data_IF_055077675515
#
_entry.id   IF_055077675515
#
_cell.length_a   1.000
_cell.length_b   1.000
_cell.length_c   1.000
_cell.angle_alpha   90.00
_cell.angle_beta   90.00
_cell.angle_gamma   90.00
#
_symmetry.space_group_name_H-M   'P 1'
#
loop_
_entity.id
_entity.type
_entity.pdbx_description
1 polymer ?
#
# COMPACT_ATOMS: atom_id res chain seq x y z
N UNK A 1 11.52 4.15 15.62
CA UNK A 1 10.44 3.13 15.34
C UNK A 1 11.38 1.98 14.40
N UNK A 2 11.25 0.99 15.25
CA UNK A 2 11.58 -0.74 14.55
C UNK A 2 11.16 -1.62 14.06
N UNK A 3 9.68 -1.11 13.96
CA UNK A 3 8.57 -1.90 13.24
C UNK A 3 8.56 -2.71 11.75
N UNK A 4 9.58 -1.67 10.74
CA UNK A 4 10.13 -2.22 9.15
C UNK A 4 11.66 -2.68 9.07
N UNK A 5 12.50 -3.19 10.46
CA UNK A 5 13.61 -3.37 10.15
C UNK A 5 13.75 -5.14 10.16
N UNK A 6 12.72 -6.11 10.35
CA UNK A 6 12.36 -7.89 9.66
C UNK A 6 12.32 -7.52 7.94
N UNK A 7 11.49 -6.47 7.81
CA UNK A 7 10.82 -6.75 6.36
C UNK A 7 12.29 -5.92 5.13
N UNK A 8 13.52 -4.89 5.83
CA UNK A 8 14.67 -4.60 5.59
C UNK A 8 15.61 -5.73 5.39
N UNK A 9 15.34 -6.19 6.12
CA UNK A 9 16.83 -7.52 6.59
C UNK A 9 15.94 -8.85 5.48
N UNK A 10 14.65 -8.87 5.52
CA UNK A 10 14.24 -9.60 4.68
C UNK A 10 14.95 -9.31 3.11
N UNK A 11 14.66 -8.43 2.51
CA UNK A 11 14.79 -7.32 1.52
C UNK A 11 16.75 -7.79 1.19
N UNK A 12 17.17 -7.69 2.16
CA UNK A 12 18.78 -7.65 1.47
C UNK A 12 18.92 -9.24 0.94
N UNK A 13 18.24 -10.13 2.03
CA UNK A 13 18.55 -11.85 1.40
C UNK A 13 18.06 -12.35 0.65
N UNK A 14 16.79 -11.61 0.07
CA UNK A 14 16.03 -12.04 -0.86
C UNK A 14 17.00 -11.38 -2.51
N UNK A 15 16.59 -10.08 -2.27
CA UNK A 15 17.08 -9.04 -3.02
C UNK A 15 15.69 -9.34 -4.25
N UNK A 16 14.57 -8.87 -3.86
CA UNK A 16 13.00 -8.92 -4.35
C UNK A 16 13.31 -8.00 -5.81
N UNK A 17 13.04 -8.49 -6.89
CA UNK A 17 12.10 -6.70 -8.01
C UNK A 17 11.24 -6.33 -7.53
N UNK A 18 10.07 -7.16 -6.90
CA UNK A 18 9.14 -6.55 -6.30
C UNK A 18 8.42 -6.62 -4.88
N UNK A 19 8.26 -5.50 -4.35
CA UNK A 19 7.91 -5.57 -2.92
C UNK A 19 6.24 -4.99 -2.72
N UNK A 20 5.37 -6.07 -2.70
CA UNK A 20 3.94 -5.72 -2.31
C UNK A 20 3.91 -5.38 -0.52
N UNK A 21 3.87 -4.35 0.00
CA UNK A 21 3.24 -3.81 1.04
C UNK A 21 1.75 -4.28 1.57
N UNK A 22 1.23 -4.92 2.66
CA UNK A 22 0.06 -4.51 2.53
C UNK A 22 -0.58 -4.11 4.28
N UNK A 23 -1.05 -2.89 4.05
CA UNK A 23 -1.08 -2.12 5.27
C UNK A 23 -2.34 -1.52 5.49
N UNK A 24 -2.40 -0.89 7.04
CA UNK A 24 -4.30 -0.29 7.05
C UNK A 24 -3.95 1.28 6.51
N UNK A 25 -4.79 1.74 5.90
CA UNK A 25 -5.25 3.23 5.10
C UNK A 25 -5.90 3.82 6.11
N UNK A 26 -5.09 5.24 6.74
CA UNK A 26 -5.07 6.02 7.51
C UNK A 26 -6.51 6.82 6.55
N UNK A 27 -7.84 6.99 6.88
CA UNK A 27 -8.16 8.66 6.56
C UNK A 27 -7.84 9.53 7.48
N UNK A 28 -6.73 10.18 6.98
CA UNK A 28 -6.38 11.29 7.62
C UNK A 28 -6.69 12.49 7.41
N UNK A 29 -7.19 13.72 8.36
CA UNK A 29 -6.92 15.00 7.81
C UNK A 29 -6.40 15.50 7.03
N UNK A 30 -7.03 15.96 5.45
CA UNK A 30 -6.28 16.55 4.51
C UNK A 30 -6.23 15.55 3.24
N UNK A 31 -6.24 14.22 3.52
CA UNK A 31 -6.53 13.24 2.10
C UNK A 31 -7.84 13.22 1.82
N UNK A 32 -8.29 12.86 0.73
CA UNK A 32 -9.47 12.60 -0.09
C UNK A 32 -9.79 11.54 0.24
N UNK A 33 -9.29 10.42 1.17
CA UNK A 33 -10.01 9.18 1.42
C UNK A 33 -11.14 9.16 1.97
N UNK A 34 -12.40 8.15 1.87
CA UNK A 34 -13.59 7.76 2.30
C UNK A 34 -13.26 6.51 3.29
N UNK A 35 -13.71 6.24 4.31
CA UNK A 35 -14.05 4.74 4.80
C UNK A 35 -15.24 4.13 3.93
N UNK A 36 -14.48 3.43 3.24
CA UNK A 36 -16.10 3.10 2.18
C UNK A 36 -15.13 1.37 1.65
N UNK A 37 -15.91 0.83 1.01
CA UNK A 37 -15.64 -0.74 0.38
C UNK A 37 -14.29 -0.85 -0.54
N UNK A 38 -13.66 0.31 -0.73
CA UNK A 38 -12.75 0.68 -1.93
C UNK A 38 -11.16 0.80 -1.73
N UNK A 39 -10.22 -0.36 -2.11
CA UNK A 39 -9.02 -0.08 -1.38
C UNK A 39 -8.10 0.87 -1.81
N UNK A 40 -7.07 1.10 -1.02
CA UNK A 40 -6.52 2.62 -1.05
C UNK A 40 -5.34 1.95 -1.54
N UNK A 41 -4.40 2.60 -2.81
CA UNK A 41 -3.48 2.38 -3.55
C UNK A 41 -2.33 4.16 -2.75
N UNK A 42 -0.73 3.06 -2.19
CA UNK A 42 -0.19 4.40 -1.74
C UNK A 42 0.65 4.85 -3.00
N UNK A 43 0.62 5.96 -3.91
CA UNK A 43 1.37 6.11 -4.86
C UNK A 43 2.75 7.04 -4.08
N UNK A 44 2.73 7.75 -2.71
CA UNK A 44 3.47 8.37 -2.17
C UNK A 44 3.37 8.34 -0.50
N UNK A 45 4.57 7.68 0.20
CA UNK A 45 4.45 7.85 1.16
C UNK A 45 5.63 9.11 1.99
N UNK A 46 5.98 9.07 3.45
CA UNK A 46 7.01 9.98 3.83
C UNK A 46 8.01 8.68 5.00
N UNK A 47 9.32 8.79 4.29
CA UNK A 47 9.88 8.14 5.12
C UNK A 47 11.27 8.37 5.26
N UNK A 48 11.65 8.43 6.58
CA UNK A 48 12.78 9.24 7.53
C UNK A 48 12.59 10.40 6.76
N UNK A 49 11.31 11.24 6.89
CA UNK A 49 11.42 12.95 6.38
C UNK A 49 11.90 13.00 5.48
N UNK A 50 12.00 12.19 4.05
CA UNK A 50 12.06 11.82 2.92
C UNK A 50 10.74 11.42 1.74
N UNK A 51 10.14 12.33 0.67
CA UNK A 51 9.28 11.47 0.00
C UNK A 51 9.53 10.47 -0.77
N UNK A 52 9.05 9.03 -0.50
CA UNK A 52 9.46 8.13 -1.05
C UNK A 52 8.45 7.88 -2.14
N UNK A 53 8.47 7.22 -3.50
CA UNK A 53 7.68 7.12 -4.50
C UNK A 53 7.37 5.58 -4.99
N UNK A 54 6.27 4.97 -4.69
CA UNK A 54 6.01 3.34 -5.26
C UNK A 54 6.49 3.66 -6.96
N UNK A 55 6.10 1.98 -7.39
CA UNK A 55 5.73 2.24 -8.92
C UNK A 55 5.03 2.87 -9.37
N UNK A 56 4.58 4.15 -9.79
CA UNK A 56 3.68 4.08 -10.56
C UNK A 56 2.83 3.22 -11.25
N UNK A 57 3.62 2.99 -12.34
CA UNK A 57 3.19 1.94 -13.43
C UNK A 57 1.97 0.64 -13.04
N UNK A 58 2.90 -0.08 -11.33
CA UNK A 58 2.56 -0.83 -10.72
C UNK A 58 0.75 -0.39 -9.52
N UNK A 59 1.00 1.20 -9.35
CA UNK A 59 -0.30 1.54 -8.87
C UNK A 59 -1.32 1.63 -9.86
N UNK A 60 -1.23 2.57 -10.81
CA UNK A 60 -1.95 2.13 -11.74
C UNK A 60 -2.50 1.26 -12.30
N UNK A 61 -1.88 -0.07 -12.23
CA UNK A 61 -1.97 -0.91 -13.27
C UNK A 61 -3.29 -2.01 -11.84
N UNK A 62 -2.75 -1.24 -10.71
CA UNK A 62 -3.94 -1.81 -9.46
C UNK A 62 -5.24 -0.91 -9.50
N UNK A 63 -5.11 0.52 -9.60
CA UNK A 63 -6.21 1.12 -9.56
C UNK A 63 -7.32 0.82 -11.21
N UNK A 64 -6.37 0.39 -12.20
CA UNK A 64 -7.30 0.06 -13.05
C UNK A 64 -7.78 -1.25 -12.99
N UNK A 65 -7.21 -2.20 -12.14
CA UNK A 65 -7.49 -3.76 -11.70
C UNK A 65 -8.63 -3.46 -11.02
N UNK A 66 -8.63 -2.85 -10.15
CA UNK A 66 -9.80 -2.30 -9.20
C UNK A 66 -11.30 -2.19 -9.70
N UNK A 67 -11.08 -0.87 -10.99
CA UNK A 67 -11.96 -0.61 -11.70
C UNK A 67 -12.63 -2.25 -12.48
N UNK A 68 -11.44 -2.66 -13.47
CA UNK A 68 -12.09 -4.09 -13.56
C UNK A 68 -13.18 -4.73 -12.98
N UNK A 69 -12.75 -5.27 -11.96
CA UNK A 69 -13.15 -5.88 -10.98
C UNK A 69 -14.59 -5.79 -10.20
N UNK A 70 -15.01 -3.96 -10.53
CA UNK A 70 -16.32 -3.40 -10.33
C UNK A 70 -16.59 -3.02 -9.10
N UNK A 71 -15.47 -2.56 -8.09
CA UNK A 71 -15.43 -1.80 -7.06
C UNK A 71 -14.82 -0.62 -6.81
N UNK A 72 -13.28 -0.19 -8.01
CA UNK A 72 -12.77 0.48 -7.97
C UNK A 72 -11.62 1.02 -6.43
N UNK A 73 -10.76 1.67 -7.04
CA UNK A 73 -9.86 2.65 -5.91
C UNK A 73 -9.94 3.37 -5.47
N UNK A 74 -9.16 3.96 -4.35
CA UNK A 74 -8.53 5.24 -3.60
C UNK A 74 -7.31 5.69 -3.67
N UNK A 75 -6.98 6.55 -4.26
CA UNK A 75 -5.16 6.75 -4.03
C UNK A 75 -4.89 7.87 -2.85
N UNK A 76 -3.88 7.36 -2.35
CA UNK A 76 -3.09 7.91 -1.15
C UNK A 76 -1.94 9.12 -1.79
N UNK A 77 -1.56 10.05 -0.81
CA UNK A 77 -0.41 10.67 -1.10
C UNK A 77 0.35 11.03 0.59
N UNK A 78 0.99 9.75 1.28
CA UNK A 78 0.74 10.03 2.94
C UNK A 78 2.01 10.88 2.98
N UNK A 79 2.07 12.23 3.72
CA UNK A 79 2.43 12.64 4.02
C UNK A 79 3.46 12.62 5.43
N UNK A 80 2.56 11.89 6.67
CA UNK A 80 3.41 10.85 7.99
C UNK A 80 2.70 9.84 7.93
N UNK A 81 3.02 8.43 6.85
CA UNK A 81 2.73 7.42 7.17
C UNK A 81 4.00 6.62 6.39
N UNK A 82 4.86 5.76 6.79
CA UNK A 82 5.57 4.93 6.50
C UNK A 82 5.38 3.62 6.50
N UNK A 83 5.48 2.83 5.05
CA UNK A 83 5.08 1.00 5.37
C UNK A 83 6.58 0.39 5.43
N UNK A 84 6.33 -0.87 5.47
CA UNK A 84 7.72 -2.13 4.90
C UNK A 84 7.82 -1.67 3.76
N UNK A 85 7.27 -1.55 2.36
CA UNK A 85 7.98 -1.47 1.15
C UNK A 85 8.18 -0.05 0.93
N UNK A 86 7.71 1.13 1.45
CA UNK A 86 8.22 2.51 2.00
C UNK A 86 9.56 2.36 2.01
N UNK A 87 10.12 1.43 3.36
CA UNK A 87 11.59 1.80 4.02
C UNK A 87 12.16 0.70 3.05
N UNK A 88 11.85 0.24 2.18
CA UNK A 88 12.93 -1.16 1.85
C UNK A 88 13.11 -0.10 0.31
N UNK A 89 12.21 0.43 -0.30
CA UNK A 89 12.34 1.74 -1.42
C UNK A 89 13.63 2.75 -0.83
N UNK A 90 13.21 2.96 0.29
CA UNK A 90 14.09 4.13 0.65
C UNK A 90 15.97 3.75 0.54
N UNK A 91 15.70 2.38 1.02
CA UNK A 91 17.06 1.71 0.97
C UNK A 91 17.77 1.70 0.02
N UNK A 92 16.70 1.60 -0.95
CA UNK A 92 17.25 0.95 -1.97
C UNK A 92 17.65 -0.16 -2.70
N UNK A 93 16.50 -1.23 -1.81
CA UNK A 93 16.72 -2.68 -1.84
C UNK A 93 15.62 -3.50 -2.54
N UNK A 94 14.88 -3.04 -3.40
CA UNK A 94 13.87 -3.23 -4.35
C UNK A 94 13.76 -2.26 -5.40
N UNK A 95 13.43 -2.83 -6.75
CA UNK A 95 13.35 -1.45 -7.85
C UNK A 95 12.06 -1.37 -8.02
N UNK A 96 10.90 -2.21 -7.79
CA UNK A 96 9.69 -1.91 -7.78
C UNK A 96 8.83 -2.23 -6.17
N UNK A 97 8.14 -0.94 -5.93
CA UNK A 97 7.38 -1.20 -4.54
C UNK A 97 6.06 -0.49 -4.80
N UNK A 98 5.17 -1.32 -3.99
CA UNK A 98 3.90 -0.91 -4.16
C UNK A 98 3.12 -1.28 -2.24
N UNK A 99 2.44 0.27 -1.73
CA UNK A 99 1.69 -0.21 -0.70
C UNK A 99 -0.06 -0.53 -0.96
N UNK A 100 -0.86 -0.89 -0.36
CA UNK A 100 -2.02 -0.86 -0.96
C UNK A 100 -2.61 -1.56 0.49
N UNK A 101 -4.10 -1.35 0.75
CA UNK A 101 -4.44 -1.49 1.90
C UNK A 101 -5.97 -1.77 2.11
N UNK A 102 -6.38 -1.26 3.21
CA UNK A 102 -7.86 -0.78 3.04
C UNK A 102 -8.40 0.53 4.07
N UNK A 103 -9.31 1.32 3.54
CA UNK A 103 -9.71 2.94 4.71
C UNK A 103 -9.53 2.82 6.08
N UNK A 104 -9.47 3.03 7.07
CA UNK A 104 -9.86 2.87 8.28
C UNK A 104 -10.05 4.48 8.99
N UNK A 105 -10.71 4.67 10.06
CA UNK A 105 -10.79 5.39 10.90
C UNK A 105 -10.18 5.06 12.71
N UNK A 106 -9.65 6.02 13.23
CA UNK A 106 -9.04 6.15 14.52
C UNK A 106 -7.33 5.30 14.36
N UNK A 107 -6.95 5.20 14.85
CA UNK A 107 -5.55 4.47 14.98
C UNK A 107 -4.84 4.14 16.60
N UNK A 108 -4.28 3.01 16.77
CA UNK A 108 -3.82 2.61 18.26
C UNK A 108 -4.76 2.47 18.89
N UNK A 109 -5.94 1.90 18.98
CA UNK A 109 -7.35 1.65 19.90
C UNK A 109 -8.28 0.51 18.79
N UNK A 110 -9.64 1.06 18.60
CA UNK A 110 -10.27 0.52 18.24
C UNK A 110 -10.58 1.04 16.47
N UNK A 111 -10.01 0.01 15.58
CA UNK A 111 -10.03 0.92 14.08
C UNK A 111 -11.03 0.54 13.52
N UNK A 112 -11.99 1.03 12.76
CA UNK A 112 -13.29 1.22 12.07
C UNK A 112 -12.91 0.96 10.61
N UNK A 113 -13.58 0.21 9.62
CA UNK A 113 -13.52 -0.34 8.37
C UNK A 113 -14.47 -0.78 7.64
N UNK A 114 -15.03 -0.37 6.66
CA UNK A 114 -16.09 -0.93 5.72
C UNK A 114 -15.74 -2.50 5.85
N UNK A 115 -16.89 -3.52 6.16
CA UNK A 115 -16.80 -4.93 6.23
C UNK A 115 -16.24 -5.54 5.22
N UNK A 116 -16.56 -4.90 3.46
CA UNK A 116 -16.23 -5.16 2.40
C UNK A 116 -15.09 -4.61 1.70
N UNK A 117 -14.11 -3.77 2.30
CA UNK A 117 -12.94 -3.29 2.30
C UNK A 117 -12.08 -4.32 2.41
N UNK A 118 -11.64 -5.59 3.33
CA UNK A 118 -10.43 -6.30 3.27
C UNK A 118 -10.86 -7.15 2.21
N UNK A 119 -12.30 -7.99 2.22
CA UNK A 119 -12.51 -8.96 0.68
C UNK A 119 -12.13 -8.00 -0.32
N UNK A 120 -12.26 -6.97 -0.85
CA UNK A 120 -11.66 -5.84 -1.90
C UNK A 120 -10.58 -6.27 -1.88
N UNK A 121 -9.55 -5.67 -0.84
CA UNK A 121 -8.23 -6.03 -1.05
C UNK A 121 -7.74 -7.29 -1.53
N UNK A 122 -8.35 -8.64 -1.09
CA UNK A 122 -7.61 -9.46 -0.63
C UNK A 122 -8.06 -9.89 -2.33
N UNK A 123 -8.91 -9.42 -3.16
CA UNK A 123 -9.12 -9.99 -4.37
C UNK A 123 -8.56 -8.99 -5.14
N UNK A 124 -8.74 -8.20 -4.73
CA UNK A 124 -7.51 -6.90 -5.69
C UNK A 124 -6.06 -7.93 -5.62
N UNK A 125 -5.43 -8.19 -4.52
CA UNK A 125 -3.76 -8.27 -4.33
C UNK A 125 -4.49 -9.74 -5.33
N UNK A 126 -4.99 -10.97 -4.95
CA UNK A 126 -4.61 -11.93 -5.97
C UNK A 126 -4.81 -11.89 -7.49
N UNK A 127 -5.27 -11.16 -7.76
CA UNK A 127 -5.60 -10.71 -9.31
C UNK A 127 -4.39 -9.79 -9.97
N UNK A 128 -3.93 -8.77 -9.30
CA UNK A 128 -2.72 -8.49 -9.24
C UNK A 128 -1.12 -9.26 -9.15
N UNK A 129 -1.03 -10.27 -8.43
CA UNK A 129 -0.07 -11.47 -8.43
C UNK A 129 -0.60 -12.69 -9.08
N UNK A 130 -1.59 -12.41 -10.10
CA UNK A 130 -1.70 -13.20 -11.59
C UNK A 130 -1.12 -12.85 -12.51
N UNK A 131 -0.73 -11.91 -12.68
CA UNK A 131 -0.88 -10.55 -13.93
C UNK A 131 0.53 -10.09 -13.56
N UNK A 132 1.21 -10.33 -12.57
CA UNK A 132 2.58 -10.36 -12.40
C UNK A 132 3.87 -11.96 -12.41
N UNK A 133 3.11 -12.45 -11.95
CA UNK A 133 3.37 -13.90 -11.98
C UNK A 133 3.93 -14.60 -13.37
N UNK A 134 2.80 -14.11 -14.35
CA UNK A 134 2.81 -14.64 -16.01
C UNK A 134 3.69 -14.11 -16.77
#
# INVERSE_FOLDING_TARGET
MEGCLGAVRAAESIKPDLVIALDTSPVAFGLPLVVDARPVIWYRETVAGSAVYHSKKDCDALMSLAQGLGFGAQAALYTAAASDAGRIRYAGLAQRTVTLGFPRENSHGFEIAHAKSLPHVVRLVAEYLRRVSS
#
